data_IF_282707538172
#
_entry.id   IF_282707538172
#
_cell.length_a   1.000
_cell.length_b   1.000
_cell.length_c   1.000
_cell.angle_alpha   90.00
_cell.angle_beta   90.00
_cell.angle_gamma   90.00
#
_symmetry.space_group_name_H-M   'P 1'
#
loop_
_entity.id
_entity.type
_entity.pdbx_description
1 polymer ?
#
# COMPACT_ATOMS: atom_id res chain seq x y z
N UNK A 1 -16.80 -41.42 -4.71
CA UNK A 1 -16.72 -40.67 -5.57
C UNK A 1 -16.16 -39.63 -6.46
N UNK A 2 -16.25 -38.76 -5.19
CA UNK A 2 -15.80 -37.67 -5.72
C UNK A 2 -15.00 -37.50 -4.55
N UNK A 3 -13.85 -37.11 -4.34
CA UNK A 3 -12.99 -37.25 -4.01
C UNK A 3 -11.70 -36.50 -4.40
N UNK A 4 -12.08 -35.61 -4.54
CA UNK A 4 -12.06 -34.56 -4.84
C UNK A 4 -10.74 -34.48 -3.96
N UNK A 5 -9.96 -34.30 -4.27
CA UNK A 5 -8.85 -33.43 -4.56
C UNK A 5 -8.31 -32.43 -3.81
N UNK A 6 -9.02 -32.41 -2.44
CA UNK A 6 -8.65 -31.40 -1.71
C UNK A 6 -6.92 -31.45 -1.02
N UNK A 7 -6.30 -32.23 -1.71
CA UNK A 7 -4.95 -32.47 -2.03
C UNK A 7 -4.46 -31.43 -2.86
N UNK A 8 -5.12 -30.85 -4.00
CA UNK A 8 -4.94 -29.87 -5.12
C UNK A 8 -4.89 -28.55 -4.89
N UNK A 9 -5.96 -28.01 -4.06
CA UNK A 9 -6.50 -27.07 -3.47
C UNK A 9 -4.96 -26.56 -2.69
N UNK A 10 -4.55 -27.44 -1.69
CA UNK A 10 -3.26 -27.32 -1.04
C UNK A 10 -2.29 -26.92 -1.72
N UNK A 11 -1.90 -27.25 -3.60
CA UNK A 11 -0.59 -26.71 -4.11
C UNK A 11 -1.43 -26.39 -5.22
N UNK A 12 -2.71 -25.55 -5.62
CA UNK A 12 -2.57 -24.46 -5.71
C UNK A 12 -1.56 -23.39 -5.48
N UNK A 13 -0.98 -22.71 -6.33
CA UNK A 13 -0.19 -21.39 -6.34
C UNK A 13 -1.43 -20.57 -6.34
N UNK A 14 -2.44 -20.70 -6.99
CA UNK A 14 -3.32 -19.29 -7.19
C UNK A 14 -4.40 -19.02 -6.32
N UNK A 15 -4.20 -19.58 -4.94
CA UNK A 15 -4.70 -18.73 -3.77
C UNK A 15 -4.96 -17.29 -3.96
N UNK A 16 -6.19 -16.69 -4.45
CA UNK A 16 -6.38 -15.51 -3.90
C UNK A 16 -5.78 -14.84 -2.70
N UNK A 17 -4.53 -14.37 -3.14
CA UNK A 17 -4.06 -13.25 -1.67
C UNK A 17 -5.56 -12.76 -1.19
N UNK A 18 -5.66 -12.39 0.56
CA UNK A 18 -6.66 -11.63 0.48
C UNK A 18 -6.41 -10.33 -0.21
N UNK A 19 -7.50 -9.55 -0.84
CA UNK A 19 -7.64 -8.66 -1.72
C UNK A 19 -7.15 -7.21 -1.35
N UNK A 20 -7.38 -7.33 0.04
CA UNK A 20 -7.04 -5.95 0.99
C UNK A 20 -5.99 -6.45 2.20
N UNK A 21 -4.84 -5.94 1.84
CA UNK A 21 -3.84 -6.14 3.12
C UNK A 21 -3.49 -4.65 3.34
N UNK A 22 -3.53 -4.75 4.76
CA UNK A 22 -3.10 -3.65 5.63
C UNK A 22 -1.89 -3.43 6.04
N UNK A 23 -1.26 -2.13 5.42
CA UNK A 23 0.11 -2.27 5.92
C UNK A 23 0.59 -1.09 6.63
N UNK A 24 0.64 -1.33 8.38
CA UNK A 24 0.95 -0.36 8.95
C UNK A 24 1.93 0.07 9.64
N UNK A 25 3.06 -0.62 9.03
CA UNK A 25 4.96 -0.16 9.02
C UNK A 25 5.01 -0.50 8.05
N UNK A 26 6.52 0.24 7.29
CA UNK A 26 7.10 -0.07 6.20
C UNK A 26 7.65 -1.18 6.54
N UNK A 27 8.15 -1.75 7.49
CA UNK A 27 9.05 -2.98 7.87
C UNK A 27 8.38 -4.15 7.04
N UNK A 28 7.21 -3.80 6.51
CA UNK A 28 6.48 -5.38 6.42
C UNK A 28 6.35 -5.26 5.07
N UNK A 29 6.72 -4.58 3.98
CA UNK A 29 6.58 -4.07 2.50
C UNK A 29 7.27 -5.01 1.90
N UNK A 30 8.80 -5.35 2.50
CA UNK A 30 9.60 -6.08 1.99
C UNK A 30 8.64 -7.76 2.10
N UNK A 31 8.35 -8.13 2.49
CA UNK A 31 7.95 -9.62 2.89
C UNK A 31 6.54 -9.57 2.08
N UNK A 32 5.61 -8.38 1.98
CA UNK A 32 4.23 -8.55 1.20
C UNK A 32 4.90 -7.99 -0.43
N UNK A 33 5.59 -7.59 -0.49
CA UNK A 33 6.44 -7.26 -2.34
C UNK A 33 6.72 -9.20 -2.53
N UNK A 34 7.36 -9.83 -1.27
CA UNK A 34 8.09 -11.32 -2.17
C UNK A 34 6.75 -12.20 -1.81
N UNK A 35 5.80 -11.83 -1.66
CA UNK A 35 4.76 -12.65 -1.01
C UNK A 35 4.21 -12.27 -2.60
N UNK A 36 3.84 -11.44 -3.01
CA UNK A 36 2.97 -10.61 -3.97
C UNK A 36 3.65 -11.49 -5.28
N UNK A 37 4.80 -11.31 -5.34
CA UNK A 37 6.09 -11.50 -6.56
C UNK A 37 5.97 -13.06 -6.96
N UNK A 38 6.02 -14.06 -5.80
CA UNK A 38 5.42 -15.26 -5.87
C UNK A 38 4.13 -15.52 -6.31
N UNK A 39 3.31 -14.88 -6.02
CA UNK A 39 1.74 -15.24 -5.80
C UNK A 39 1.81 -15.09 -7.56
N UNK A 40 2.27 -14.05 -8.14
CA UNK A 40 2.52 -13.52 -9.31
C UNK A 40 2.80 -14.77 -10.33
N UNK A 41 3.69 -15.82 -9.72
CA UNK A 41 4.40 -16.61 -10.42
C UNK A 41 5.84 -16.12 -11.17
N UNK A 42 6.24 -14.98 -10.46
CA UNK A 42 7.17 -14.51 -11.08
C UNK A 42 8.86 -14.69 -10.47
N UNK A 43 9.87 -14.98 -10.90
CA UNK A 43 11.32 -15.27 -10.03
C UNK A 43 11.71 -13.75 -10.16
N UNK A 44 12.69 -13.75 -9.19
CA UNK A 44 13.07 -12.05 -9.34
C UNK A 44 14.21 -11.96 -10.89
N UNK A 45 14.10 -13.00 -11.80
CA UNK A 45 14.90 -12.21 -12.82
C UNK A 45 14.17 -11.88 -13.87
N UNK A 46 12.55 -12.51 -13.68
CA UNK A 46 11.88 -12.42 -14.38
C UNK A 46 11.37 -10.76 -14.18
N UNK A 47 11.04 -10.59 -12.71
CA UNK A 47 10.40 -9.34 -12.34
C UNK A 47 11.69 -8.22 -12.21
N UNK A 48 13.13 -8.47 -12.59
CA UNK A 48 13.77 -7.61 -12.96
C UNK A 48 13.75 -7.14 -14.00
N UNK A 49 14.05 -8.13 -14.82
CA UNK A 49 13.75 -8.02 -16.59
C UNK A 49 12.46 -6.87 -16.92
N UNK A 50 11.32 -7.17 -16.35
CA UNK A 50 10.32 -6.16 -16.52
C UNK A 50 10.23 -4.99 -15.83
N UNK A 51 11.07 -5.07 -14.77
CA UNK A 51 11.49 -3.51 -14.13
C UNK A 51 12.63 -2.50 -14.92
N UNK A 52 13.18 -3.38 -15.83
CA UNK A 52 14.57 -2.55 -16.42
C UNK A 52 15.40 -2.80 -15.55
N UNK A 53 15.30 -3.29 -14.32
CA UNK A 53 17.00 -3.16 -13.66
C UNK A 53 17.32 -5.18 -13.78
N UNK A 54 18.47 -4.74 -12.56
CA UNK A 54 19.72 -6.40 -12.86
C UNK A 54 18.90 -6.60 -11.79
N UNK A 55 18.83 -8.25 -11.63
CA UNK A 55 18.26 -9.28 -10.56
C UNK A 55 18.84 -8.40 -9.16
N UNK A 56 20.15 -8.92 -9.23
CA UNK A 56 20.80 -7.92 -7.92
C UNK A 56 20.28 -6.31 -7.42
N UNK A 57 19.77 -5.43 -8.48
CA UNK A 57 18.98 -4.42 -7.88
C UNK A 57 17.29 -4.64 -7.41
N UNK A 58 17.29 -5.89 -8.41
CA UNK A 58 15.64 -6.20 -7.70
C UNK A 58 15.74 -6.95 -6.13
N UNK A 59 16.65 -7.83 -6.18
CA UNK A 59 17.03 -8.14 -4.63
C UNK A 59 16.68 -7.35 -4.00
N UNK A 60 17.64 -6.80 -4.33
CA UNK A 60 17.81 -5.05 -3.17
C UNK A 60 16.75 -4.26 -3.09
N UNK A 61 16.17 -4.15 -4.18
CA UNK A 61 14.39 -3.02 -3.80
C UNK A 61 13.73 -3.81 -3.02
N UNK A 62 13.40 -5.40 -3.23
CA UNK A 62 12.30 -6.36 -2.66
C UNK A 62 12.89 -6.26 -1.02
N UNK A 63 14.40 -6.48 -0.57
CA UNK A 63 14.54 -5.91 0.73
C UNK A 63 14.54 -4.95 1.41
N UNK A 64 15.03 -3.87 1.03
CA UNK A 64 14.66 -2.69 1.24
C UNK A 64 13.70 -1.73 0.84
N UNK A 65 12.56 -2.39 0.55
CA UNK A 65 11.14 -1.78 -0.08
C UNK A 65 10.76 -0.40 1.08
N UNK A 66 11.30 -0.87 2.02
CA UNK A 66 10.46 0.52 3.47
C UNK A 66 11.71 1.68 2.88
N UNK A 67 12.48 1.69 2.54
CA UNK A 67 13.40 3.07 1.53
C UNK A 67 13.22 3.50 -0.13
N UNK A 68 12.57 2.83 -0.31
CA UNK A 68 12.02 2.80 -1.48
C UNK A 68 11.89 4.39 -1.61
N UNK A 69 11.69 5.12 -3.49
CA UNK A 69 10.55 6.06 -3.00
C UNK A 69 9.49 5.35 -3.82
N UNK A 70 8.42 6.09 -3.43
CA UNK A 70 6.89 6.30 -3.46
C UNK A 70 6.52 5.51 -5.06
N UNK A 71 7.76 6.27 -6.05
CA UNK A 71 7.47 5.82 -7.62
C UNK A 71 7.74 5.16 -7.68
N UNK A 72 8.96 4.17 -7.42
CA UNK A 72 9.79 2.96 -7.61
C UNK A 72 8.88 2.07 -6.72
N UNK A 73 8.21 2.01 -5.53
CA UNK A 73 7.14 1.26 -5.25
C UNK A 73 6.03 0.78 -5.83
N UNK A 74 5.30 2.07 -6.21
CA UNK A 74 4.22 2.17 -7.38
C UNK A 74 4.29 1.40 -8.53
N UNK A 75 5.89 1.30 -9.33
CA UNK A 75 5.90 0.78 -10.06
C UNK A 75 6.09 -0.68 -10.34
N UNK A 76 7.20 -1.01 -9.23
CA UNK A 76 6.99 -2.50 -8.26
C UNK A 76 5.63 -3.37 -8.44
N UNK A 77 4.27 -2.42 -7.69
CA UNK A 77 3.08 -3.06 -7.51
C UNK A 77 2.12 -3.11 -8.74
N UNK A 78 2.56 -1.88 -9.57
CA UNK A 78 2.05 -2.35 -11.25
C UNK A 78 2.27 -3.54 -11.44
N UNK A 79 3.58 -3.48 -11.64
CA UNK A 79 4.28 -5.05 -12.38
C UNK A 79 4.16 -6.20 -11.72
N UNK A 80 3.83 -6.07 -10.50
CA UNK A 80 2.86 -7.23 -9.77
C UNK A 80 1.53 -7.45 -9.75
N UNK A 81 1.07 -6.32 -10.34
CA UNK A 81 -0.32 -6.76 -10.67
C UNK A 81 -0.90 -6.04 -9.60
N UNK A 82 -0.56 -5.21 -8.36
CA UNK A 82 -1.20 -4.73 -6.99
C UNK A 82 -1.63 -3.60 -7.01
N UNK A 83 -2.42 -3.25 -6.60
CA UNK A 83 -2.85 -1.95 -6.66
C UNK A 83 -2.94 -1.17 -5.06
N UNK A 84 -2.22 -0.01 -5.14
CA UNK A 84 -2.35 0.70 -3.43
C UNK A 84 -3.06 1.42 -3.20
N UNK A 85 -3.99 1.31 -2.29
CA UNK A 85 -5.46 2.07 -2.38
C UNK A 85 -5.48 3.10 -0.81
N UNK A 86 -5.50 3.96 -0.62
CA UNK A 86 -5.12 4.91 0.46
C UNK A 86 -6.90 4.94 1.31
N UNK A 87 -6.93 4.64 2.32
CA UNK A 87 -8.20 4.18 2.64
C UNK A 87 -7.85 5.75 4.26
N UNK A 88 -8.63 6.32 4.42
CA UNK A 88 -8.61 7.51 5.08
C UNK A 88 -9.45 6.82 6.64
N UNK A 89 -8.85 6.79 7.36
CA UNK A 89 -9.14 6.24 9.09
C UNK A 89 -9.87 7.21 9.74
N UNK A 90 -10.66 7.59 10.41
CA UNK A 90 -11.17 8.47 10.81
C UNK A 90 -10.59 8.61 12.11
N UNK A 91 -9.40 9.50 12.15
CA UNK A 91 -8.88 9.93 13.48
C UNK A 91 -9.04 10.31 14.99
N UNK A 92 -9.60 9.33 15.66
CA UNK A 92 -9.37 9.64 17.01
C UNK A 92 -11.32 9.31 16.93
N UNK A 93 -11.78 9.04 16.87
CA UNK A 93 -13.37 9.69 17.34
C UNK A 93 -14.44 8.77 17.68
N UNK A 94 -13.79 7.48 17.52
CA UNK A 94 -14.90 6.44 17.48
C UNK A 94 -15.84 6.40 18.98
N UNK A 95 -15.22 6.85 20.05
CA UNK A 95 -15.68 6.76 21.44
C UNK A 95 -17.16 7.93 21.25
N UNK A 96 -18.47 7.52 20.98
CA UNK A 96 -19.35 8.74 21.10
C UNK A 96 -19.79 8.75 20.29
N UNK A 97 -19.75 8.68 19.02
CA UNK A 97 -20.22 9.19 17.63
C UNK A 97 -21.82 8.79 17.26
N UNK A 98 -22.39 8.26 18.48
CA UNK A 98 -23.63 7.49 18.48
C UNK A 98 -24.98 9.14 19.21
N UNK A 99 -24.06 10.24 19.45
CA UNK A 99 -25.46 10.90 20.25
C UNK A 99 -25.68 11.86 19.77
N UNK A 100 -24.50 12.03 18.62
CA UNK A 100 -24.99 13.96 17.60
C UNK A 100 -25.59 13.87 17.03
N UNK A 101 -26.46 13.45 16.85
CA UNK A 101 -28.49 13.57 16.15
C UNK A 101 -29.01 14.66 16.48
N UNK A 102 -28.22 15.60 17.37
CA UNK A 102 -29.39 16.93 17.73
C UNK A 102 -28.22 17.70 17.73
N UNK A 103 -27.50 17.88 16.40
CA UNK A 103 -27.07 19.42 16.31
C UNK A 103 -27.30 20.30 16.02
N UNK A 104 -27.73 21.25 16.61
CA UNK A 104 -28.60 22.59 16.53
C UNK A 104 -27.69 23.13 15.08
N UNK A 105 -28.46 23.23 14.25
CA UNK A 105 -28.04 23.43 12.58
C UNK A 105 -27.68 25.35 13.28
N UNK A 106 -27.86 26.12 14.28
CA UNK A 106 -27.40 27.52 14.30
C UNK A 106 -26.48 28.10 15.02
N UNK A 107 -25.19 26.87 14.50
CA UNK A 107 -24.06 27.56 15.43
C UNK A 107 -23.37 28.67 14.55
N UNK A 108 -22.96 29.65 15.16
CA UNK A 108 -22.25 30.93 14.90
C UNK A 108 -21.59 30.80 13.58
N UNK A 109 -21.90 31.09 12.53
CA UNK A 109 -21.33 31.15 11.36
C UNK A 109 -19.70 31.47 11.85
N UNK A 110 -18.79 30.53 11.79
CA UNK A 110 -17.67 31.39 12.32
C UNK A 110 -17.16 31.43 10.59
N UNK A 111 -16.94 32.66 10.61
CA UNK A 111 -16.65 32.32 8.96
C UNK A 111 -14.60 32.65 9.07
N UNK A 112 -14.74 31.30 9.57
CA UNK A 112 -12.98 30.80 9.46
C UNK A 112 -12.65 30.69 8.04
N UNK A 113 -12.19 31.98 7.52
CA UNK A 113 -11.30 31.72 6.32
C UNK A 113 -10.55 31.05 6.82
N UNK A 114 -10.36 29.78 6.08
CA UNK A 114 -9.29 28.86 6.55
C UNK A 114 -8.13 29.33 5.85
N UNK A 115 -6.94 30.15 6.81
CA UNK A 115 -5.58 30.74 7.17
C UNK A 115 -5.53 29.70 5.35
N UNK A 116 -4.88 30.27 4.64
CA UNK A 116 -4.22 29.87 3.63
C UNK A 116 -2.47 29.77 3.79
N UNK A 117 -2.57 28.83 4.75
CA UNK A 117 -1.03 28.39 5.23
C UNK A 117 -0.16 27.66 5.57
N UNK A 118 -1.27 26.48 5.14
CA UNK A 118 -0.45 25.25 4.54
C UNK A 118 -0.28 25.30 3.12
N UNK A 119 0.25 26.14 2.47
CA UNK A 119 1.12 25.97 1.44
C UNK A 119 2.32 24.90 1.88
N UNK A 120 2.14 23.77 1.27
CA UNK A 120 3.01 22.46 1.05
C UNK A 120 4.29 23.78 0.56
N UNK A 121 5.34 23.43 1.26
CA UNK A 121 6.88 23.67 0.91
C UNK A 121 7.05 23.34 -0.83
N UNK A 122 6.75 24.29 -1.67
CA UNK A 122 6.55 23.85 -2.97
C UNK A 122 8.46 24.75 -3.22
N UNK A 123 9.33 23.69 -3.51
CA UNK A 123 10.49 23.99 -3.52
C UNK A 123 11.15 24.01 -2.15
N UNK A 124 11.64 22.76 -1.80
CA UNK A 124 12.31 22.64 -0.81
C UNK A 124 13.31 21.51 -1.39
N UNK A 125 14.16 21.22 -1.49
CA UNK A 125 15.41 20.56 -1.87
C UNK A 125 15.12 19.20 -0.99
N UNK A 126 14.20 18.47 -1.66
CA UNK A 126 13.93 17.08 -0.91
C UNK A 126 15.00 16.45 -0.51
N UNK A 127 15.53 16.22 0.80
CA UNK A 127 16.92 15.69 1.50
C UNK A 127 16.61 14.36 1.51
N UNK A 128 15.38 13.77 0.69
CA UNK A 128 15.24 12.42 0.29
C UNK A 128 15.31 11.93 -1.38
N UNK A 129 15.89 12.36 -2.21
CA UNK A 129 16.52 12.41 -3.39
C UNK A 129 17.69 11.39 -3.12
N UNK A 130 17.75 10.37 -3.35
CA UNK A 130 18.71 9.79 -3.26
C UNK A 130 18.83 8.72 -4.80
#
# INVERSE_FOLDING_TARGET
>A
MYHQNTAYDLCMPDRPLPQDIRVQIPEQLPMLLQGFRKAAGLTQAEASRRLGVTQQTFSSLERNAHRMSAERLMALLSLLGVSLVLRQDRIGGARGASEASDANPEGPRATRTPAAGSAWPSSGSDPYVW
#
